data_IF_103046647305
#
_entry.id   IF_103046647305
#
_cell.length_a   1.000
_cell.length_b   1.000
_cell.length_c   1.000
_cell.angle_alpha   90.00
_cell.angle_beta   90.00
_cell.angle_gamma   90.00
#
_symmetry.space_group_name_H-M   'P 1'
#
loop_
_entity.id
_entity.type
_entity.pdbx_description
1 polymer ?
#
# COMPACT_ATOMS: atom_id res chain seq x y z
N UNK A 1 -19.44 0.31 -12.72
CA UNK A 1 -18.86 1.30 -11.63
C UNK A 1 -19.17 0.70 -10.19
N UNK A 2 -20.39 -0.11 -10.31
CA UNK A 2 -20.73 -0.84 -8.54
C UNK A 2 -20.03 -1.86 -8.88
N UNK A 3 -18.77 -2.77 -9.68
CA UNK A 3 -17.58 -3.23 -9.23
C UNK A 3 -16.83 -2.51 -8.64
N UNK A 4 -16.31 -1.22 -8.59
CA UNK A 4 -15.78 -0.69 -7.98
C UNK A 4 -15.72 -0.53 -6.64
N UNK A 5 -16.96 -0.03 -6.24
CA UNK A 5 -17.83 0.08 -4.88
C UNK A 5 -17.95 -1.19 -4.36
N UNK A 6 -18.20 -2.64 -4.95
CA UNK A 6 -17.95 -4.25 -4.47
C UNK A 6 -17.08 -4.45 -3.83
N UNK A 7 -15.62 -4.02 -4.69
CA UNK A 7 -14.42 -4.49 -4.43
C UNK A 7 -14.05 -3.10 -3.53
N UNK A 8 -14.31 -2.09 -3.01
CA UNK A 8 -13.81 -1.43 -2.32
C UNK A 8 -14.87 -1.41 -0.89
N UNK A 9 -15.96 -2.43 -1.30
CA UNK A 9 -16.42 -2.77 0.19
C UNK A 9 -15.70 -4.16 0.62
N UNK A 10 -15.35 -5.19 -0.28
CA UNK A 10 -14.61 -6.42 0.11
C UNK A 10 -13.17 -5.92 0.58
N UNK A 11 -12.65 -4.63 0.31
CA UNK A 11 -11.34 -4.23 0.81
C UNK A 11 -11.55 -3.80 2.18
N UNK A 12 -12.47 -2.84 2.63
CA UNK A 12 -12.80 -2.95 3.89
C UNK A 12 -13.12 -4.13 4.81
N UNK A 13 -14.02 -4.92 4.41
CA UNK A 13 -14.73 -6.01 5.24
C UNK A 13 -13.03 -6.64 5.51
N UNK A 14 -12.10 -6.89 4.43
CA UNK A 14 -10.85 -7.77 4.36
C UNK A 14 -9.99 -7.31 5.70
N UNK A 15 -9.81 -5.81 5.55
CA UNK A 15 -9.52 -4.79 6.50
C UNK A 15 -9.63 -5.25 7.85
N UNK A 16 -11.10 -4.92 7.91
CA UNK A 16 -11.63 -5.17 9.37
C UNK A 16 -11.27 -6.48 10.00
N UNK A 17 -11.71 -7.54 8.85
CA UNK A 17 -10.70 -8.95 9.42
C UNK A 17 -9.43 -9.21 9.88
N UNK A 18 -8.66 -8.63 9.24
CA UNK A 18 -7.35 -8.28 9.37
C UNK A 18 -7.10 -8.22 10.46
N UNK A 19 -7.77 -7.11 10.81
CA UNK A 19 -7.71 -5.98 12.44
C UNK A 19 -8.07 -6.85 13.42
N UNK A 20 -9.28 -7.28 13.13
CA UNK A 20 -10.02 -7.98 14.50
C UNK A 20 -9.34 -9.55 14.55
N UNK A 21 -8.84 -10.55 13.77
CA UNK A 21 -8.34 -11.74 13.94
C UNK A 21 -7.06 -11.90 14.59
N UNK A 22 -7.47 -13.01 15.78
CA UNK A 22 -6.41 -13.06 16.99
C UNK A 22 -5.10 -13.96 15.76
N UNK A 23 -5.49 -14.34 15.19
CA UNK A 23 -4.28 -15.29 14.23
C UNK A 23 -3.54 -14.67 13.14
N UNK A 24 -1.75 -14.13 13.61
CA UNK A 24 -1.10 -13.82 12.54
C UNK A 24 -1.63 -13.91 11.11
N UNK A 25 -1.30 -15.67 10.66
CA UNK A 25 -1.47 -15.96 9.25
C UNK A 25 -2.53 -15.56 8.72
N UNK A 26 -3.66 -15.83 10.11
CA UNK A 26 -5.04 -15.37 9.34
C UNK A 26 -5.50 -14.00 8.52
N UNK A 27 -4.35 -13.23 9.61
CA UNK A 27 -4.69 -11.77 9.12
C UNK A 27 -4.00 -11.36 7.95
N UNK A 28 -2.46 -12.01 7.93
CA UNK A 28 -2.20 -11.95 6.47
C UNK A 28 -2.55 -12.38 5.50
N UNK A 29 -3.69 -13.62 5.33
CA UNK A 29 -4.11 -14.00 4.19
C UNK A 29 -5.26 -13.30 4.06
N UNK A 30 -6.02 -12.24 4.95
CA UNK A 30 -6.80 -11.29 5.01
C UNK A 30 -6.15 -10.40 3.60
N UNK A 31 -5.19 -9.61 4.44
CA UNK A 31 -5.03 -8.79 3.78
C UNK A 31 -4.37 -9.01 2.60
N UNK A 32 -3.87 -10.22 1.88
CA UNK A 32 -3.52 -10.90 0.37
C UNK A 32 -4.98 -10.42 -0.02
N UNK A 33 -6.15 -10.39 0.38
CA UNK A 33 -7.42 -10.43 -0.26
C UNK A 33 -8.06 -8.92 -0.54
N UNK A 34 -7.55 -8.04 0.47
CA UNK A 34 -7.35 -6.64 0.22
C UNK A 34 -6.59 -6.76 -1.12
N UNK A 35 -4.94 -6.76 -1.17
CA UNK A 35 -4.18 -6.71 -1.93
C UNK A 35 -4.17 -7.19 -3.61
N UNK A 36 -5.21 -8.20 -3.99
CA UNK A 36 -5.99 -8.75 -4.78
C UNK A 36 -6.75 -7.69 -5.71
N UNK A 37 -7.75 -7.79 -4.56
CA UNK A 37 -9.07 -6.64 -4.68
C UNK A 37 -8.23 -5.56 -5.38
N UNK A 38 -7.30 -5.05 -4.49
CA UNK A 38 -6.86 -3.39 -5.34
C UNK A 38 -6.40 -3.75 -6.79
N UNK A 39 -5.98 -5.03 -6.71
CA UNK A 39 -4.90 -5.32 -8.74
C UNK A 39 -5.95 -5.25 -9.40
N UNK A 40 -7.67 -6.06 -8.77
CA UNK A 40 -8.26 -6.00 -9.94
C UNK A 40 -9.54 -4.67 -10.07
N UNK A 41 -9.26 -4.18 -9.07
CA UNK A 41 -9.45 -2.27 -9.14
C UNK A 41 -8.83 -1.43 -10.11
N UNK A 42 -7.34 -1.60 -9.72
CA UNK A 42 -6.41 -0.99 -11.17
C UNK A 42 -6.45 -1.60 -12.54
N UNK A 43 -7.14 -2.81 -12.98
CA UNK A 43 -7.10 -3.30 -14.00
C UNK A 43 -8.66 -2.71 -14.40
N UNK A 44 -9.45 -2.49 -13.57
CA UNK A 44 -10.81 -1.83 -13.99
C UNK A 44 -10.63 -0.29 -14.26
N UNK A 45 -9.52 0.14 -13.94
CA UNK A 45 -9.31 2.01 -13.84
C UNK A 45 -8.37 1.91 -15.20
N UNK A 46 -8.02 0.68 -15.64
CA UNK A 46 -7.23 0.73 -17.16
C UNK A 46 -5.71 1.16 -16.83
N UNK A 47 -5.49 0.71 -15.54
CA UNK A 47 -3.89 0.72 -15.18
C UNK A 47 -2.72 -0.59 -14.82
N UNK A 48 -2.90 -1.14 -15.84
CA UNK A 48 -2.31 -2.41 -15.78
C UNK A 48 -0.71 -2.49 -15.82
N UNK A 49 -0.04 -1.58 -15.53
CA UNK A 49 1.19 -0.97 -15.16
C UNK A 49 1.35 -1.56 -13.82
N UNK A 50 0.25 -0.75 -12.86
CA UNK A 50 -0.27 -0.48 -11.80
C UNK A 50 -0.40 -1.87 -11.06
N UNK A 51 -1.23 -2.54 -11.43
CA UNK A 51 -1.84 -3.93 -11.58
C UNK A 51 -0.73 -5.11 -11.40
N UNK A 52 0.08 -5.17 -12.50
CA UNK A 52 1.35 -5.94 -12.60
C UNK A 52 2.22 -6.05 -11.67
N UNK A 53 2.48 -4.14 -10.86
CA UNK A 53 3.40 -4.43 -10.18
C UNK A 53 3.12 -4.55 -8.49
N UNK A 54 1.82 -4.53 -8.23
CA UNK A 54 0.92 -4.81 -7.22
C UNK A 54 0.99 -6.39 -6.96
N UNK A 55 0.36 -7.28 -8.12
CA UNK A 55 0.27 -8.46 -7.86
C UNK A 55 2.11 -8.90 -7.44
N UNK A 56 3.00 -8.32 -7.61
CA UNK A 56 4.50 -8.82 -7.53
C UNK A 56 4.96 -8.52 -6.02
N UNK A 57 4.71 -7.32 -5.56
CA UNK A 57 4.79 -6.58 -4.36
C UNK A 57 3.68 -7.21 -3.46
N UNK A 58 2.72 -7.70 -3.71
CA UNK A 58 1.50 -8.38 -2.77
C UNK A 58 2.11 -9.53 -2.27
N UNK A 59 2.81 -10.35 -3.56
CA UNK A 59 3.25 -11.95 -3.23
C UNK A 59 4.36 -11.79 -2.55
N UNK A 60 5.39 -10.98 -2.82
CA UNK A 60 6.64 -10.62 -2.01
C UNK A 60 6.32 -10.24 -0.66
N UNK A 61 5.40 -9.37 -0.10
CA UNK A 61 4.94 -8.84 0.84
C UNK A 61 4.03 -10.05 1.79
N UNK A 62 3.45 -10.97 1.23
CA UNK A 62 3.04 -12.02 1.71
C UNK A 62 4.05 -13.13 2.20
N UNK A 63 4.87 -13.19 1.40
CA UNK A 63 6.35 -14.31 1.59
C UNK A 63 6.56 -13.96 2.84
N UNK A 64 7.23 -12.62 2.81
CA UNK A 64 8.12 -12.14 4.00
C UNK A 64 7.10 -12.10 5.04
N UNK A 65 5.66 -11.52 5.16
CA UNK A 65 4.67 -11.74 6.60
C UNK A 65 4.46 -12.92 7.44
N UNK A 66 4.50 -13.57 5.95
CA UNK A 66 4.36 -15.08 6.54
C UNK A 66 5.49 -16.07 7.29
N UNK A 67 6.69 -15.82 6.92
CA UNK A 67 8.05 -16.14 7.29
C UNK A 67 8.04 -15.46 8.66
N UNK A 68 7.52 -13.95 8.87
CA UNK A 68 7.75 -13.18 10.05
C UNK A 68 6.63 -14.06 11.12
N UNK A 69 5.28 -14.29 10.67
CA UNK A 69 4.49 -14.78 11.90
C UNK A 69 4.60 -15.94 12.43
N UNK A 70 5.16 -16.70 11.28
CA UNK A 70 5.89 -18.05 11.63
C UNK A 70 7.01 -18.49 12.52
N UNK A 71 7.52 -17.35 13.35
CA UNK A 71 8.25 -17.07 14.18
C UNK A 71 8.07 -16.63 15.52
N UNK A 72 6.98 -15.82 15.64
CA UNK A 72 5.96 -15.74 16.97
C UNK A 72 5.10 -16.89 16.87
N UNK A 73 5.13 -17.41 18.29
CA UNK A 73 4.62 -18.31 19.09
C UNK A 73 2.60 -17.33 19.46
N UNK A 74 2.14 -17.66 18.95
CA UNK A 74 0.08 -17.09 18.76
C UNK A 74 0.20 -17.13 20.23
N UNK A 75 -0.37 -15.63 20.57
CA UNK A 75 -0.99 -14.86 21.82
C UNK A 75 -0.52 -14.13 22.84
N UNK A 76 -0.65 -12.85 22.16
CA UNK A 76 -0.42 -11.58 22.74
C UNK A 76 -1.45 -11.28 23.57
N UNK A 77 -1.32 -11.64 25.00
CA UNK A 77 -1.80 -11.06 25.84
C UNK A 77 -1.31 -9.97 26.94
N UNK A 78 -2.20 -8.88 26.43
CA UNK A 78 -1.64 -7.50 26.79
C UNK A 78 -2.58 -7.07 27.71
N UNK A 79 -2.85 -7.80 28.41
CA UNK A 79 -3.81 -7.06 29.87
C UNK A 79 -3.78 -6.42 30.63
N UNK A 80 -3.71 -5.26 30.89
CA UNK A 80 -3.21 -3.98 31.81
C UNK A 80 -4.51 -2.46 31.44
N UNK A 81 -4.63 -1.67 32.84
CA UNK A 81 -5.02 -0.28 32.79
C UNK A 81 -4.92 0.30 31.55
N UNK A 82 -3.74 0.29 30.41
CA UNK A 82 -3.14 1.30 29.75
C UNK A 82 -4.46 0.79 28.28
N UNK A 83 -5.31 -0.04 28.34
CA UNK A 83 -6.56 -0.18 27.73
C UNK A 83 -7.26 1.29 27.61
N UNK A 84 -8.05 1.61 29.05
CA UNK A 84 -8.89 2.54 28.89
C UNK A 84 -8.24 3.60 28.18
N UNK A 85 -6.98 4.10 28.23
CA UNK A 85 -6.21 5.31 27.00
C UNK A 85 -6.23 5.05 25.61
N UNK A 86 -5.50 3.75 26.26
CA UNK A 86 -5.16 3.05 24.66
C UNK A 86 -6.63 3.34 23.38
N UNK A 87 -8.01 2.38 24.17
CA UNK A 87 -8.91 2.96 23.16
C UNK A 87 -9.58 3.99 22.90
N UNK A 88 -9.42 4.94 24.34
CA UNK A 88 -10.09 6.20 24.33
C UNK A 88 -8.99 7.24 23.28
N UNK A 89 -7.88 7.17 23.23
CA UNK A 89 -6.98 7.65 22.07
C UNK A 89 -6.98 7.00 20.86
N UNK A 90 -6.83 5.71 20.56
CA UNK A 90 -7.81 4.95 19.33
C UNK A 90 -8.85 6.01 19.05
N UNK A 91 -10.00 5.61 19.92
CA UNK A 91 -11.31 6.72 19.48
C UNK A 91 -11.05 7.46 18.68
N UNK A 92 -10.71 8.89 19.56
CA UNK A 92 -10.68 10.11 19.35
C UNK A 92 -9.54 10.29 17.85
N UNK A 93 -8.80 9.41 17.46
CA UNK A 93 -7.89 9.40 16.56
C UNK A 93 -8.67 9.28 15.29
N UNK A 94 -9.38 7.74 15.51
CA UNK A 94 -10.28 7.33 14.39
C UNK A 94 -11.80 8.26 13.93
N UNK A 95 -12.10 9.09 14.87
CA UNK A 95 -12.75 10.09 14.81
C UNK A 95 -12.72 11.53 13.98
N UNK A 96 -11.06 12.04 14.99
CA UNK A 96 -10.17 12.99 14.13
C UNK A 96 -9.84 12.84 12.42
N UNK A 97 -9.87 11.62 12.65
CA UNK A 97 -8.87 11.14 10.94
C UNK A 97 -9.99 11.39 9.91
N UNK A 98 -11.46 10.52 10.60
CA UNK A 98 -12.36 10.44 9.91
C UNK A 98 -13.11 11.98 9.50
N UNK A 99 -12.90 12.83 10.26
CA UNK A 99 -13.44 13.89 9.78
C UNK A 99 -12.87 14.72 8.94
N UNK A 100 -11.12 14.57 9.37
CA UNK A 100 -9.87 14.98 8.25
C UNK A 100 -10.53 14.80 6.86
N UNK A 101 -10.38 13.66 6.95
CA UNK A 101 -10.59 12.16 5.59
C UNK A 101 -11.69 12.96 4.98
N UNK A 102 -12.82 12.87 5.53
CA UNK A 102 -13.92 13.42 4.95
C UNK A 102 -13.97 15.11 4.36
N UNK A 103 -13.26 15.72 5.17
CA UNK A 103 -13.27 17.05 4.73
C UNK A 103 -12.40 17.46 3.49
N UNK A 104 -11.35 16.21 3.44
CA UNK A 104 -10.56 16.31 2.54
C UNK A 104 -11.46 15.58 1.05
N UNK A 105 -11.97 14.71 1.50
CA UNK A 105 -12.65 13.95 0.31
C UNK A 105 -13.91 15.36 -0.55
N UNK A 106 -13.82 16.60 0.08
CA UNK A 106 -15.25 16.99 -0.26
C UNK A 106 -14.69 18.36 -1.34
N UNK A 107 -13.11 18.33 -1.02
CA UNK A 107 -12.13 19.43 -1.71
C UNK A 107 -11.88 18.47 -3.10
N UNK A 108 -11.85 16.77 -3.30
CA UNK A 108 -11.43 16.66 -4.35
C UNK A 108 -12.41 16.48 -5.40
N UNK A 109 -12.32 16.79 -6.79
CA UNK A 109 -12.79 16.82 -8.15
C UNK A 109 -13.80 15.51 -8.09
N UNK A 110 -15.04 15.99 -8.93
CA UNK A 110 -15.93 14.57 -9.20
C UNK A 110 -15.01 13.34 -9.75
N UNK A 111 -15.33 12.17 -9.43
CA UNK A 111 -14.81 10.73 -10.04
C UNK A 111 -14.67 11.16 -11.79
N UNK A 112 -13.11 11.08 -12.16
CA UNK A 112 -13.00 11.13 -13.54
C UNK A 112 -12.42 12.11 -14.17
N UNK A 113 -12.90 13.33 -13.31
CA UNK A 113 -12.59 14.38 -13.86
C UNK A 113 -10.72 14.99 -14.35
N UNK A 114 -10.61 15.56 -15.52
CA UNK A 114 -9.02 15.61 -15.84
C UNK A 114 -8.29 16.94 -15.12
N UNK A 115 -8.05 16.68 -13.84
CA UNK A 115 -7.44 17.86 -13.14
C UNK A 115 -6.08 18.27 -13.58
N UNK A 116 -5.34 17.31 -13.83
CA UNK A 116 -3.95 17.38 -14.31
C UNK A 116 -3.92 18.12 -15.79
N UNK A 117 -2.97 19.38 -15.75
CA UNK A 117 -3.38 19.85 -17.22
C UNK A 117 -1.50 19.51 -17.65
N UNK A 118 -0.91 19.16 -17.04
CA UNK A 118 0.42 18.10 -17.58
C UNK A 118 0.00 16.67 -18.28
N UNK A 119 -0.93 15.88 -17.22
CA UNK A 119 -1.62 14.64 -18.88
C UNK A 119 -1.71 14.73 -19.73
N UNK A 120 -2.18 16.03 -20.25
CA UNK A 120 -2.08 16.16 -21.67
C UNK A 120 -1.32 16.22 -22.59
N UNK A 121 -0.24 17.03 -21.90
CA UNK A 121 1.01 17.05 -22.63
C UNK A 121 2.05 16.03 -22.87
N UNK A 122 2.20 14.92 -21.17
CA UNK A 122 2.49 13.50 -21.48
C UNK A 122 1.98 12.53 -22.69
N UNK A 123 0.45 12.70 -22.82
CA UNK A 123 -0.29 11.84 -23.69
C UNK A 123 0.18 12.31 -25.35
N UNK A 124 0.30 13.85 -25.55
CA UNK A 124 0.38 14.59 -26.87
C UNK A 124 1.95 14.29 -26.80
N UNK A 125 2.92 14.68 -26.37
CA UNK A 125 4.18 14.49 -26.55
C UNK A 125 5.15 13.53 -26.10
N UNK A 126 4.17 12.66 -25.42
CA UNK A 126 5.98 11.44 -24.76
C UNK A 126 5.84 10.30 -25.84
N UNK A 127 5.81 10.30 -26.60
CA UNK A 127 6.37 9.79 -27.43
C UNK A 127 7.16 10.01 -28.74
N UNK A 128 6.89 11.30 -28.93
CA UNK A 128 7.86 12.31 -29.33
C UNK A 128 9.50 12.83 -29.11
N UNK A 129 9.10 13.05 -27.65
CA UNK A 129 9.71 13.26 -26.46
C UNK A 129 10.84 12.39 -25.94
N UNK A 130 10.15 10.93 -25.89
CA UNK A 130 11.07 10.47 -25.08
C UNK A 130 11.33 8.69 -25.58
N UNK A 131 10.44 8.77 -27.26
CA UNK A 131 10.46 7.41 -28.41
C UNK A 131 10.25 6.02 -27.52
N UNK A 132 9.47 6.28 -26.21
CA UNK A 132 9.13 4.88 -25.41
C UNK A 132 7.51 5.18 -26.27
N UNK A 133 6.75 3.99 -26.26
CA UNK A 133 5.24 3.35 -26.52
C UNK A 133 4.43 3.35 -25.75
N UNK A 134 5.52 3.32 -24.43
CA UNK A 134 4.47 3.05 -23.23
C UNK A 134 4.33 4.19 -22.41
N UNK A 135 3.35 5.04 -22.40
CA UNK A 135 3.30 6.42 -21.72
C UNK A 135 3.58 6.49 -20.31
N UNK A 136 3.51 5.24 -18.98
CA UNK A 136 3.77 4.74 -17.98
C UNK A 136 4.81 4.69 -17.54
N UNK A 137 5.83 4.04 -18.54
CA UNK A 137 7.20 4.21 -19.05
C UNK A 137 8.37 5.77 -19.15
N UNK A 138 7.37 6.00 -20.00
CA UNK A 138 7.99 7.93 -20.32
C UNK A 138 7.70 8.39 -19.43
N UNK A 139 6.94 8.47 -18.24
CA UNK A 139 6.56 9.68 -17.32
C UNK A 139 7.64 8.90 -16.42
N UNK A 140 7.56 7.70 -15.92
CA UNK A 140 8.51 7.06 -14.99
C UNK A 140 10.23 7.38 -15.34
N UNK A 141 10.92 7.38 -16.51
CA UNK A 141 12.01 6.97 -16.62
C UNK A 141 12.88 8.36 -17.40
N UNK A 142 11.66 9.09 -18.37
CA UNK A 142 11.94 10.75 -18.61
C UNK A 142 11.63 11.35 -18.10
N UNK A 143 10.39 11.97 -17.87
CA UNK A 143 9.96 12.98 -17.75
C UNK A 143 9.81 13.20 -16.16
N UNK A 144 9.90 11.75 -14.95
CA UNK A 144 9.92 12.19 -13.61
C UNK A 144 11.18 11.30 -13.26
N UNK A 145 12.57 11.02 -14.00
CA UNK A 145 13.33 10.29 -13.88
C UNK A 145 13.84 10.27 -12.55
N UNK A 146 13.77 11.48 -11.84
CA UNK A 146 14.44 11.74 -10.78
C UNK A 146 13.86 11.68 -9.68
N UNK A 147 12.18 11.15 -9.56
CA UNK A 147 11.65 10.28 -8.70
C UNK A 147 11.89 8.89 -8.90
N UNK A 148 12.02 8.51 -9.92
CA UNK A 148 12.46 6.85 -9.86
C UNK A 148 13.64 6.64 -9.44
N UNK A 149 14.43 8.03 -9.52
CA UNK A 149 15.69 7.84 -9.00
C UNK A 149 15.79 7.39 -7.48
N UNK A 150 15.07 8.37 -6.52
CA UNK A 150 14.48 8.87 -5.71
C UNK A 150 13.67 7.87 -4.94
N UNK A 151 12.92 7.15 -5.73
CA UNK A 151 12.11 5.81 -5.02
C UNK A 151 13.14 4.59 -4.87
N UNK A 152 14.41 4.24 -6.16
CA UNK A 152 15.71 3.09 -6.00
C UNK A 152 16.40 3.78 -4.84
N UNK A 153 16.76 4.96 -4.72
CA UNK A 153 17.54 5.52 -3.71
C UNK A 153 16.82 4.78 -1.88
N UNK A 154 15.65 4.93 -2.25
CA UNK A 154 15.09 4.44 -1.05
C UNK A 154 15.08 2.96 -0.89
N UNK A 155 14.73 2.20 -1.75
CA UNK A 155 14.55 0.86 -1.48
C UNK A 155 16.10 0.38 -1.71
N UNK A 156 17.06 1.13 -2.02
CA UNK A 156 18.42 0.66 -1.99
C UNK A 156 18.74 0.41 -0.41
N UNK A 157 18.38 1.42 0.14
CA UNK A 157 18.87 2.26 1.62
C UNK A 157 17.93 1.35 2.83
N UNK A 158 16.60 0.76 2.52
CA UNK A 158 15.67 -0.27 2.96
C UNK A 158 16.37 -1.53 3.22
N UNK A 159 16.43 -1.94 2.12
CA UNK A 159 17.41 -3.33 1.97
C UNK A 159 18.63 -3.45 2.35
N UNK A 160 18.95 -2.26 2.17
CA UNK A 160 21.03 -2.36 3.17
C UNK A 160 20.61 -2.39 4.84
N UNK A 161 19.43 -1.61 5.40
CA UNK A 161 18.92 -1.07 6.55
C UNK A 161 18.48 -2.71 7.56
N UNK A 162 17.57 -3.41 6.21
CA UNK A 162 17.30 -4.93 6.51
C UNK A 162 18.38 -5.89 6.89
N UNK A 163 19.58 -6.21 5.73
CA UNK A 163 20.60 -6.45 6.02
C UNK A 163 21.33 -6.54 7.22
N UNK A 164 21.76 -5.27 7.71
CA UNK A 164 21.98 -4.76 9.01
C UNK A 164 21.73 -5.35 10.30
N UNK A 165 20.72 -5.02 10.05
CA UNK A 165 19.52 -5.55 11.05
C UNK A 165 19.62 -6.86 11.53
N UNK A 166 19.39 -7.72 10.06
CA UNK A 166 19.58 -9.27 10.29
C UNK A 166 20.34 -10.10 10.18
N UNK A 167 21.96 -9.11 10.29
CA UNK A 167 23.30 -9.88 10.70
C UNK A 167 23.73 -10.55 11.94
N UNK A 168 24.12 -11.64 11.94
CA UNK A 168 24.17 -12.24 13.26
C UNK A 168 25.47 -11.77 13.77
N UNK A 169 26.56 -10.95 13.38
CA UNK A 169 27.51 -10.69 13.93
C UNK A 169 27.52 -9.34 14.56
N UNK A 170 27.49 -9.61 16.19
CA UNK A 170 27.47 -8.15 17.20
C UNK A 170 25.91 -8.88 17.41
N UNK A 171 25.01 -9.83 17.18
CA UNK A 171 24.12 -10.00 17.93
C UNK A 171 24.80 -10.18 19.67
N UNK A 172 24.35 -9.81 20.41
CA UNK A 172 24.39 -10.05 22.32
C UNK A 172 24.06 -11.41 22.03
N UNK A 173 24.24 -12.37 22.44
CA UNK A 173 23.76 -13.47 23.50
C UNK A 173 22.93 -13.35 24.14
N UNK A 174 21.87 -14.00 24.25
CA UNK A 174 20.90 -13.40 25.74
C UNK A 174 21.70 -14.86 26.57
#
# INVERSE_FOLDING_TARGET
MWEIYALAFLMIVGSLVAVHTRYLLSAVISLAVVGLALCVAFLYLQAPDCAITQIVVEVIALIILIRATGVERDLLEIRGKKEVFAITATFIFIIVFAAFAFAALTYLPKFGYPVMKVAQEYVKKGLEQTGSANLVTAVLLDFRAYDTLGEATVLFTAIMGAIVVLREVGRKEK
#
